data_IF_641618683190
#
_entry.id   IF_641618683190
#
_cell.length_a   1.000
_cell.length_b   1.000
_cell.length_c   1.000
_cell.angle_alpha   90.00
_cell.angle_beta   90.00
_cell.angle_gamma   90.00
#
_symmetry.space_group_name_H-M   'P 1'
#
loop_
_entity.id
_entity.type
_entity.pdbx_description
1 polymer ?
#
# COMPACT_ATOMS: atom_id res chain seq x y z
N UNK A 1 26.41 1.12 -0.90
CA UNK A 1 25.10 1.54 -0.74
C UNK A 1 24.49 0.17 -0.21
N UNK A 2 24.18 -0.95 -1.45
CA UNK A 2 23.57 -1.78 -1.80
C UNK A 2 24.14 -2.78 -0.21
N UNK A 3 25.40 -2.86 -0.13
CA UNK A 3 26.68 -3.30 1.05
C UNK A 3 25.64 -2.63 2.56
N UNK A 4 25.11 -1.60 2.65
CA UNK A 4 24.42 -0.70 4.04
C UNK A 4 23.53 -0.98 4.23
N UNK A 5 22.59 -2.07 3.49
CA UNK A 5 21.47 -2.58 4.05
C UNK A 5 20.54 -1.62 2.88
N UNK A 6 20.59 -0.46 1.62
CA UNK A 6 20.27 -0.15 1.35
C UNK A 6 19.43 -0.56 0.58
N UNK A 7 18.01 -1.46 0.51
CA UNK A 7 16.93 -1.71 -0.80
C UNK A 7 16.63 -3.04 -0.09
N UNK A 8 17.29 -3.80 1.23
CA UNK A 8 16.52 -5.07 1.81
C UNK A 8 15.64 -4.81 2.14
N UNK A 9 14.61 -6.25 1.76
CA UNK A 9 13.19 -5.92 1.88
C UNK A 9 12.41 -5.41 1.35
N UNK A 10 12.83 -4.90 0.36
CA UNK A 10 12.13 -4.38 -1.20
C UNK A 10 11.54 -5.45 -1.47
N UNK A 11 9.86 -4.85 -1.64
CA UNK A 11 8.91 -6.06 -2.60
C UNK A 11 8.78 -5.01 -3.81
N UNK A 12 8.31 -5.52 -4.78
CA UNK A 12 8.32 -5.25 -5.69
C UNK A 12 6.89 -5.67 -6.44
N UNK A 13 6.04 -4.99 -6.18
CA UNK A 13 4.33 -4.82 -6.42
C UNK A 13 4.29 -5.99 -7.78
N UNK A 14 5.43 -5.65 -8.89
CA UNK A 14 4.31 -6.60 -10.04
C UNK A 14 4.76 -8.13 -9.41
N UNK A 15 5.60 -8.42 -9.05
CA UNK A 15 6.00 -9.67 -8.47
C UNK A 15 4.53 -10.85 -8.03
N UNK A 16 4.02 -9.79 -7.28
CA UNK A 16 2.87 -10.13 -6.01
C UNK A 16 1.71 -10.57 -7.18
N UNK A 17 1.33 -11.85 -7.01
CA UNK A 17 0.18 -12.06 -7.95
C UNK A 17 -1.38 -11.29 -8.21
N UNK A 18 -1.52 -10.31 -7.46
CA UNK A 18 -2.56 -8.91 -7.84
C UNK A 18 -1.43 -7.95 -8.10
N UNK A 19 -0.55 -8.06 -8.56
CA UNK A 19 0.13 -7.19 -8.79
C UNK A 19 0.56 -5.89 -7.44
N UNK A 20 0.35 -6.18 -6.35
CA UNK A 20 0.47 -4.86 -5.01
C UNK A 20 1.09 -5.82 -4.10
N UNK A 21 2.10 -5.31 -4.11
CA UNK A 21 3.04 -6.43 -2.56
C UNK A 21 2.35 -6.06 -0.96
N UNK A 22 1.76 -4.97 -0.66
CA UNK A 22 1.20 -4.16 1.01
C UNK A 22 1.95 -3.49 1.46
N UNK A 23 3.00 -3.88 0.57
CA UNK A 23 4.33 -3.02 1.51
C UNK A 23 4.15 -1.29 2.28
N UNK A 24 4.55 -1.19 3.39
CA UNK A 24 4.41 0.25 3.79
C UNK A 24 5.61 1.10 3.09
N UNK A 25 5.33 1.99 2.86
CA UNK A 25 6.29 3.07 2.16
C UNK A 25 6.33 4.44 3.25
N UNK A 26 5.09 4.35 4.61
CA UNK A 26 5.98 5.04 5.33
C UNK A 26 7.29 5.00 6.25
N UNK A 27 7.89 5.92 6.66
CA UNK A 27 9.34 5.96 7.49
C UNK A 27 8.79 4.69 8.87
N UNK A 28 9.48 4.25 9.22
CA UNK A 28 9.48 2.99 10.49
C UNK A 28 9.13 4.31 11.43
N UNK A 29 8.27 3.84 12.86
CA UNK A 29 7.51 4.29 13.54
C UNK A 29 6.84 5.88 13.43
N UNK A 30 6.07 5.86 12.03
CA UNK A 30 5.23 6.47 11.73
C UNK A 30 3.85 5.49 11.47
N UNK A 31 2.41 6.27 12.12
CA UNK A 31 1.68 5.46 11.97
C UNK A 31 1.13 5.75 10.52
N UNK A 32 0.00 5.40 9.50
CA UNK A 32 0.09 5.63 8.14
C UNK A 32 -0.66 6.23 8.29
N UNK A 33 -0.56 7.55 7.88
CA UNK A 33 -1.71 8.34 7.79
C UNK A 33 -2.88 8.64 6.53
N UNK A 34 -4.12 8.82 6.72
CA UNK A 34 -5.16 9.12 6.07
C UNK A 34 -4.97 10.52 5.49
N UNK A 35 -4.22 10.47 4.33
CA UNK A 35 -3.79 11.45 3.63
C UNK A 35 -5.04 12.53 1.95
N UNK A 36 -5.37 11.45 1.85
CA UNK A 36 -6.78 11.61 0.72
C UNK A 36 -7.75 10.63 1.06
N UNK A 37 -8.85 11.20 0.70
CA UNK A 37 -10.41 10.88 0.70
C UNK A 37 -11.45 11.12 -0.37
N UNK A 38 -11.47 10.16 -1.50
CA UNK A 38 -12.39 10.43 -2.43
C UNK A 38 -13.70 10.64 -2.04
N UNK A 39 -14.41 11.17 -2.51
CA UNK A 39 -15.57 11.62 -2.24
C UNK A 39 -16.22 10.91 -3.72
N UNK A 40 -18.05 10.61 -3.02
CA UNK A 40 -18.84 9.88 -4.31
C UNK A 40 -19.11 10.80 -5.60
N UNK A 41 -18.29 11.45 -6.12
CA UNK A 41 -18.39 12.15 -7.22
C UNK A 41 -17.74 11.65 -8.44
N UNK A 42 -17.62 11.37 -9.18
CA UNK A 42 -16.96 11.11 -10.68
C UNK A 42 -16.60 9.91 -10.69
N UNK A 43 -14.95 9.97 -11.06
CA UNK A 43 -14.10 8.84 -11.21
C UNK A 43 -13.38 9.05 -9.32
N UNK A 44 -13.67 9.86 -8.97
CA UNK A 44 -13.27 9.63 -7.21
C UNK A 44 -14.08 8.70 -6.86
N UNK A 45 -15.30 8.33 -7.09
CA UNK A 45 -16.01 6.83 -6.61
C UNK A 45 -15.75 5.96 -7.14
N UNK A 46 -15.09 5.50 -8.45
CA UNK A 46 -13.78 4.47 -8.62
C UNK A 46 -12.62 4.58 -7.49
N UNK A 47 -11.75 5.46 -7.76
CA UNK A 47 -10.60 5.39 -6.95
C UNK A 47 -11.31 5.08 -5.57
N UNK A 48 -11.88 5.75 -5.23
CA UNK A 48 -12.61 5.04 -3.44
C UNK A 48 -12.68 3.45 -3.30
N UNK A 49 -13.23 3.19 -4.38
CA UNK A 49 -13.36 1.32 -4.36
C UNK A 49 -11.64 0.88 -4.76
N UNK A 50 -10.86 1.59 -5.30
CA UNK A 50 -9.67 0.77 -5.42
C UNK A 50 -9.01 0.85 -4.24
N UNK A 51 -8.88 2.30 -3.38
CA UNK A 51 -8.78 2.09 -1.85
C UNK A 51 -9.01 1.33 -1.35
N UNK A 52 -10.22 1.16 -0.97
CA UNK A 52 -10.95 0.45 -0.43
C UNK A 52 -10.32 -1.44 -0.74
N UNK A 53 -10.29 -1.23 -1.80
CA UNK A 53 -9.14 -2.85 -2.01
C UNK A 53 -7.89 -3.31 -1.55
N UNK A 54 -7.18 -2.33 -1.67
CA UNK A 54 -5.93 -1.73 -1.13
C UNK A 54 -5.76 -2.12 0.02
N UNK A 55 -6.94 -1.40 1.00
CA UNK A 55 -6.68 -1.11 2.57
C UNK A 55 -7.20 -3.07 2.60
N UNK A 56 -8.13 -3.78 2.50
CA UNK A 56 -8.46 -4.98 2.49
C UNK A 56 -7.57 -5.80 2.37
N UNK A 57 -6.64 -5.67 0.82
CA UNK A 57 -5.37 -6.86 0.81
C UNK A 57 -4.27 -6.17 1.88
N UNK A 58 -4.48 -5.04 2.32
CA UNK A 58 -2.84 -5.08 2.80
C UNK A 58 -3.40 -5.85 4.42
N UNK A 59 -4.71 -5.41 4.98
CA UNK A 59 -5.00 -6.39 6.44
C UNK A 59 -4.78 -7.96 6.12
N UNK A 60 -5.43 -8.26 5.07
CA UNK A 60 -5.08 -10.19 4.63
C UNK A 60 -3.80 -10.16 4.96
N UNK A 61 -2.80 -9.58 4.46
CA UNK A 61 -1.49 -9.91 4.54
C UNK A 61 -0.54 -9.29 5.54
N UNK A 62 -1.55 -8.61 6.32
CA UNK A 62 -0.61 -8.67 7.06
C UNK A 62 -0.62 -8.94 8.94
N UNK A 63 -1.48 -10.27 8.67
CA UNK A 63 -1.74 -10.91 9.66
C UNK A 63 -2.45 -11.36 10.48
N UNK A 64 -3.67 -10.24 10.49
CA UNK A 64 -4.81 -9.74 11.79
C UNK A 64 -6.27 -10.78 11.18
#
# INVERSE_FOLDING_TARGET
MKDQGYGAGYAYDHDAEDGFSGQNYFPDGIRRPVLYAPVERGFERELKKRLDWFVKKRAERSGN
#
